data_IF_363412139674
#
_entry.id   IF_363412139674
#
_cell.length_a   1.000
_cell.length_b   1.000
_cell.length_c   1.000
_cell.angle_alpha   90.00
_cell.angle_beta   90.00
_cell.angle_gamma   90.00
#
_symmetry.space_group_name_H-M   'P 1'
#
loop_
_entity.id
_entity.type
_entity.pdbx_description
1 polymer ?
#
# COMPACT_ATOMS: atom_id res chain seq x y z
N UNK A 1 -3.45 -11.28 -0.69
CA UNK A 1 -2.28 -11.44 0.37
C UNK A 1 -2.10 -12.37 1.54
N UNK A 2 -1.33 -13.04 1.96
CA UNK A 2 -1.75 -14.39 3.04
C UNK A 2 -0.21 -13.74 4.20
N UNK A 3 -0.70 -13.80 5.35
CA UNK A 3 -0.20 -13.68 6.64
C UNK A 3 -0.06 -15.08 6.95
N UNK A 4 0.88 -15.65 7.00
CA UNK A 4 1.62 -16.90 7.62
C UNK A 4 1.44 -16.60 8.91
N UNK A 5 1.71 -15.62 9.71
CA UNK A 5 1.84 -15.66 10.98
C UNK A 5 0.69 -15.81 12.07
N UNK A 6 0.59 -15.63 13.54
CA UNK A 6 -0.39 -16.13 13.98
C UNK A 6 -1.00 -14.84 14.69
N UNK A 7 -0.65 -13.31 14.09
CA UNK A 7 -0.96 -12.34 14.70
C UNK A 7 -1.19 -11.73 13.64
N UNK A 8 -1.85 -10.27 13.67
CA UNK A 8 -2.49 -9.68 12.72
C UNK A 8 -1.27 -8.54 12.77
N UNK A 9 -1.27 -8.21 11.74
CA UNK A 9 -0.31 -7.39 11.08
C UNK A 9 -1.38 -5.75 10.53
N UNK A 10 -0.46 -4.73 10.39
CA UNK A 10 -0.65 -3.32 9.83
C UNK A 10 0.38 -3.29 8.56
N UNK A 11 -0.04 -3.86 7.06
CA UNK A 11 0.95 -2.99 5.84
C UNK A 11 0.27 -2.60 5.57
N UNK A 12 0.89 -1.19 5.22
CA UNK A 12 1.02 -0.40 4.39
C UNK A 12 1.47 -0.47 3.06
N UNK A 13 0.03 0.19 2.39
CA UNK A 13 0.51 0.96 0.91
C UNK A 13 0.70 2.16 0.71
N UNK A 14 1.49 2.41 -0.17
CA UNK A 14 2.36 4.19 -0.67
C UNK A 14 2.35 3.70 -2.04
N UNK A 15 1.68 5.05 -2.59
CA UNK A 15 1.59 5.03 -4.19
C UNK A 15 2.36 6.87 -4.44
N UNK A 16 3.57 7.24 -5.42
CA UNK A 16 3.90 8.16 -5.56
C UNK A 16 3.46 8.28 -7.25
N UNK A 17 3.35 9.65 -7.47
CA UNK A 17 3.30 9.78 -9.07
C UNK A 17 4.03 11.00 -9.26
N UNK A 18 5.47 11.35 -8.74
CA UNK A 18 6.01 11.81 -9.41
C UNK A 18 7.50 11.60 -9.17
N UNK A 19 8.33 12.09 -9.83
CA UNK A 19 9.70 11.43 -9.73
C UNK A 19 10.39 11.70 -8.58
N UNK A 20 11.39 10.81 -7.86
CA UNK A 20 12.23 10.77 -6.48
C UNK A 20 11.29 10.52 -5.29
N UNK A 21 12.18 11.87 -4.33
CA UNK A 21 10.93 11.53 -2.72
C UNK A 21 10.14 12.46 -3.08
N UNK A 22 8.73 12.12 -3.16
CA UNK A 22 7.64 12.60 -2.92
C UNK A 22 7.42 12.97 -1.54
N UNK A 23 6.81 14.32 -0.93
CA UNK A 23 6.79 14.75 0.09
C UNK A 23 5.66 13.85 1.19
N UNK A 24 5.41 13.85 2.19
CA UNK A 24 4.18 12.84 2.63
C UNK A 24 2.68 13.00 2.34
N UNK A 25 2.95 14.38 2.18
CA UNK A 25 1.76 15.01 2.00
C UNK A 25 1.10 14.77 0.40
N UNK A 26 2.00 14.67 -0.42
CA UNK A 26 1.59 14.46 -1.67
C UNK A 26 1.49 13.00 -2.58
N UNK A 27 1.76 11.78 -1.21
CA UNK A 27 1.80 10.82 -1.46
C UNK A 27 0.52 9.84 -0.98
N UNK A 28 -0.44 8.75 -2.21
CA UNK A 28 -1.46 8.38 -1.53
C UNK A 28 -0.48 7.49 -0.06
N UNK A 29 -1.37 6.94 0.55
CA UNK A 29 -0.61 6.35 1.89
C UNK A 29 -1.91 5.74 2.36
N UNK A 30 -2.13 4.18 2.54
CA UNK A 30 -3.43 3.70 3.30
C UNK A 30 -2.50 2.68 3.40
N UNK A 31 -3.38 1.59 4.73
CA UNK A 31 -3.46 0.79 5.57
C UNK A 31 -4.18 -0.23 5.20
N UNK A 32 -3.62 -1.55 5.07
CA UNK A 32 -3.95 -3.02 4.57
C UNK A 32 -4.21 -3.36 6.01
N UNK A 33 -4.77 -3.55 6.93
CA UNK A 33 -5.04 -4.71 8.03
C UNK A 33 -5.24 -6.32 7.45
N UNK A 34 -3.73 -6.85 7.95
CA UNK A 34 -3.60 -8.20 7.30
C UNK A 34 -3.74 -9.22 8.55
N UNK A 35 -5.34 -9.70 9.04
CA UNK A 35 -5.16 -11.12 9.91
C UNK A 35 -4.30 -11.93 9.40
N UNK A 36 -4.60 -12.80 10.14
CA UNK A 36 -3.67 -14.68 9.52
C UNK A 36 -4.50 -15.27 8.48
N UNK A 37 -3.96 -15.26 7.67
CA UNK A 37 -4.41 -16.60 6.02
C UNK A 37 -4.25 -15.31 5.09
N UNK A 38 -5.40 -15.56 4.35
CA UNK A 38 -5.70 -15.35 3.05
C UNK A 38 -6.55 -13.60 3.30
N UNK A 39 -6.07 -12.75 2.83
CA UNK A 39 -6.80 -11.45 2.43
C UNK A 39 -6.56 -10.78 0.95
N UNK A 40 -7.91 -10.60 0.46
CA UNK A 40 -7.95 -10.02 -0.88
C UNK A 40 -8.39 -8.23 -0.45
N UNK A 41 -7.67 -7.64 -1.64
CA UNK A 41 -7.79 -6.08 -1.59
C UNK A 41 -8.32 -6.16 -2.91
N UNK A 42 -8.93 -4.68 -3.14
CA UNK A 42 -8.80 -3.88 -3.98
C UNK A 42 -8.86 -2.35 -3.53
N UNK A 43 -8.61 -1.45 -4.98
CA UNK A 43 -8.25 -0.19 -4.34
C UNK A 43 -8.64 0.43 -5.74
N UNK A 44 -9.82 0.78 -5.33
CA UNK A 44 -10.83 1.82 -6.61
C UNK A 44 -9.27 2.94 -6.86
N UNK A 45 -9.01 2.67 -8.32
CA UNK A 45 -8.17 3.45 -8.93
C UNK A 45 -8.47 5.40 -8.62
N UNK A 46 -9.60 5.41 -9.13
CA UNK A 46 -9.87 6.61 -9.06
C UNK A 46 -10.92 7.42 -7.94
N UNK A 47 -10.52 6.75 -6.85
CA UNK A 47 -10.68 7.07 -5.13
C UNK A 47 -9.18 7.25 -4.76
N UNK A 48 -8.11 7.16 -5.26
CA UNK A 48 -6.88 7.67 -5.22
C UNK A 48 -6.85 9.06 -4.97
N UNK A 49 -6.33 9.68 -3.55
CA UNK A 49 -6.23 10.94 -3.21
C UNK A 49 -4.84 10.73 -2.26
N UNK A 50 -4.24 11.92 -2.49
CA UNK A 50 -2.74 12.54 -1.66
C UNK A 50 -3.13 12.75 -0.33
N UNK A 51 -2.19 11.91 0.96
CA UNK A 51 -2.45 11.94 2.05
C UNK A 51 -2.93 13.71 2.83
N UNK A 52 -2.24 14.43 2.47
CA UNK A 52 -2.47 15.83 2.49
C UNK A 52 -3.22 16.53 2.31
N UNK A 53 -2.22 17.05 0.69
CA UNK A 53 -2.66 17.94 -0.24
C UNK A 53 -4.14 17.55 -0.78
N UNK A 54 -4.35 16.20 -0.86
CA UNK A 54 -6.41 15.57 -1.20
C UNK A 54 -6.08 15.83 -2.58
N UNK A 55 -5.10 16.14 -3.20
CA UNK A 55 -5.03 16.04 -4.66
C UNK A 55 -5.74 15.10 -5.05
N UNK A 56 -5.88 14.49 -6.49
CA UNK A 56 -6.01 13.35 -7.11
C UNK A 56 -4.77 12.68 -7.61
N UNK A 57 -4.28 11.31 -7.93
CA UNK A 57 -3.17 10.98 -8.17
C UNK A 57 -3.25 10.99 -9.65
N UNK A 58 -2.31 11.06 -10.32
CA UNK A 58 -1.94 11.33 -11.42
C UNK A 58 -1.61 9.58 -11.96
N UNK A 59 -2.73 9.04 -12.72
CA UNK A 59 -2.67 7.38 -13.03
C UNK A 59 -1.69 7.48 -14.38
N UNK A 60 -1.64 7.98 -15.41
CA UNK A 60 -1.05 8.25 -15.94
C UNK A 60 0.75 8.13 -15.70
N UNK A 61 1.03 8.31 -14.81
CA UNK A 61 2.64 8.89 -14.28
C UNK A 61 2.94 7.91 -12.73
N UNK A 62 2.11 7.06 -12.45
CA UNK A 62 2.95 6.22 -11.49
C UNK A 62 4.47 5.78 -11.56
N UNK A 63 4.94 6.44 -10.48
CA UNK A 63 6.30 6.24 -10.45
C UNK A 63 6.46 5.14 -9.70
N UNK A 64 5.59 4.34 -8.44
CA UNK A 64 6.25 3.45 -7.51
C UNK A 64 5.24 3.11 -6.76
N UNK A 65 4.97 1.85 -6.18
CA UNK A 65 4.19 1.37 -5.57
C UNK A 65 4.99 1.04 -4.03
N UNK A 66 4.74 0.76 -3.34
CA UNK A 66 5.54 0.45 -2.29
C UNK A 66 4.45 -0.46 -1.33
N UNK A 67 4.73 -1.46 -0.92
CA UNK A 67 4.76 -2.20 0.40
C UNK A 67 5.28 -2.40 1.23
N UNK A 68 4.89 -1.76 2.87
CA UNK A 68 5.77 -1.85 3.67
C UNK A 68 5.22 -2.27 5.56
N UNK A 69 5.92 -2.19 6.23
CA UNK A 69 5.29 -2.34 7.61
C UNK A 69 6.72 -1.18 8.55
N UNK A 70 6.03 -0.87 9.47
CA UNK A 70 6.77 0.19 9.95
C UNK A 70 7.46 -0.58 11.91
N UNK A 71 8.83 -0.27 11.08
CA UNK A 71 9.23 -0.85 12.75
C UNK A 71 8.77 -2.48 13.05
N UNK A 72 8.52 -3.43 12.31
CA UNK A 72 8.40 -4.76 12.81
C UNK A 72 9.12 -5.20 13.74
N UNK A 73 8.26 -5.71 14.89
CA UNK A 73 9.29 -6.41 15.86
C UNK A 73 10.16 -7.46 15.68
N UNK A 74 9.65 -8.29 14.70
CA UNK A 74 10.19 -9.97 14.34
C UNK A 74 10.04 -9.64 13.16
N UNK A 75 10.74 -10.25 11.74
CA UNK A 75 10.92 -10.74 10.87
C UNK A 75 9.53 -10.71 10.40
N UNK A 76 8.94 -10.63 9.14
CA UNK A 76 7.86 -11.07 8.76
C UNK A 76 7.83 -11.33 7.31
N UNK A 77 7.16 -12.55 7.19
CA UNK A 77 7.24 -13.35 6.16
C UNK A 77 5.58 -13.21 5.17
N UNK A 78 5.48 -12.23 4.12
CA UNK A 78 4.30 -12.49 3.30
C UNK A 78 4.11 -13.08 1.56
N UNK A 79 2.84 -13.20 1.53
CA UNK A 79 2.93 -13.77 0.37
C UNK A 79 1.94 -13.07 -0.72
N UNK A 80 2.28 -12.82 -1.84
CA UNK A 80 1.71 -11.73 -2.58
C UNK A 80 1.11 -12.82 -3.60
N UNK A 81 -0.05 -12.12 -4.18
CA UNK A 81 -0.79 -13.43 -5.13
C UNK A 81 -1.51 -12.43 -6.14
N UNK A 82 -1.61 -12.94 -7.64
CA UNK A 82 -3.09 -12.04 -8.02
C UNK A 82 -2.78 -10.47 -8.21
N UNK A 83 -1.33 -9.99 -8.35
CA UNK A 83 -1.43 -8.46 -8.07
C UNK A 83 -1.87 -7.83 -9.65
N UNK A 84 -2.75 -7.50 -9.59
CA UNK A 84 -3.47 -6.89 -10.99
C UNK A 84 -3.63 -5.45 -10.75
N UNK A 85 -4.34 -4.88 -12.02
CA UNK A 85 -5.31 -4.16 -12.54
C UNK A 85 -6.59 -4.81 -13.17
N UNK A 86 -7.66 -4.06 -12.76
CA UNK A 86 -9.06 -4.58 -12.96
C UNK A 86 -9.80 -3.42 -13.38
#
# INVERSE_FOLDING_TARGET
IYNPQNDSLRLHIRIDDMRGNQPYADRFNSRLPLPPGWTHFALPLDSLVTSGTRRRMNLASIEKIDFFISHPDEPVTLFFDHLRLE
#
